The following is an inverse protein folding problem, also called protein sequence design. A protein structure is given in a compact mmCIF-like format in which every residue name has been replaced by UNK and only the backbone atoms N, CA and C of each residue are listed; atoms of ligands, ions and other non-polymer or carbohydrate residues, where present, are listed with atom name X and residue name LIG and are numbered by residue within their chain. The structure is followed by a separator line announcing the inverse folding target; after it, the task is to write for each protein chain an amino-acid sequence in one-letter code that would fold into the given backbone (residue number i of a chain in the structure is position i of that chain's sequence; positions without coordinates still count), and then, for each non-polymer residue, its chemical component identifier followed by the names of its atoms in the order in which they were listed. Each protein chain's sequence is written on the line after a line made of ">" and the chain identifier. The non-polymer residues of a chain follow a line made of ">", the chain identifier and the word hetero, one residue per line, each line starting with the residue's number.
data_IF_887826859493
#
_entry.id   IF_887826859493
#
_cell.length_a   1.000
_cell.length_b   1.000
_cell.length_c   1.000
_cell.angle_alpha   90.00
_cell.angle_beta   90.00
_cell.angle_gamma   90.00
#
_symmetry.space_group_name_H-M   'P 1'
#
loop_
_entity.id
_entity.type
_entity.pdbx_description
1 polymer ?
#
# COMPACT_ATOMS: atom_id res chain seq x y z
N UNK A 1 -11.84 5.09 32.75
CA UNK A 1 -11.83 6.76 32.77
C UNK A 1 -10.26 7.03 32.51
N UNK A 2 -9.58 7.84 31.80
CA UNK A 2 -9.76 8.64 29.91
C UNK A 2 -8.99 9.01 29.82
N UNK A 3 -8.89 9.18 28.57
CA UNK A 3 -9.81 9.14 27.80
C UNK A 3 -10.20 7.59 26.71
N UNK A 4 -10.21 7.86 25.38
CA UNK A 4 -9.50 8.60 24.07
C UNK A 4 -10.12 8.23 22.71
N UNK A 5 -10.90 8.73 22.15
CA UNK A 5 -11.24 8.65 20.60
C UNK A 5 -10.58 8.85 19.58
N UNK A 6 -9.08 8.26 19.21
CA UNK A 6 -8.40 8.94 17.76
C UNK A 6 -9.38 8.52 16.73
N UNK A 7 -10.42 9.46 16.62
CA UNK A 7 -11.10 10.15 15.33
C UNK A 7 -9.69 11.13 14.39
N UNK A 8 -9.32 10.16 13.50
CA UNK A 8 -8.16 10.59 13.11
C UNK A 8 -8.42 11.84 11.87
N UNK A 9 -8.81 12.66 12.40
CA UNK A 9 -9.15 14.11 11.25
C UNK A 9 -7.85 14.18 10.53
N UNK A 10 -6.68 14.41 10.94
CA UNK A 10 -5.63 14.27 10.80
C UNK A 10 -5.35 13.27 9.35
N UNK A 11 -5.72 12.59 9.12
CA UNK A 11 -6.08 11.73 7.92
C UNK A 11 -6.90 11.88 6.84
N UNK A 12 -7.85 12.52 7.41
CA UNK A 12 -8.24 13.19 6.63
C UNK A 12 -7.89 14.05 4.77
N UNK A 13 -6.84 15.29 5.35
CA UNK A 13 -6.42 16.02 4.12
C UNK A 13 -5.77 14.87 3.00
N UNK A 14 -5.01 14.08 3.64
CA UNK A 14 -4.52 13.07 3.00
C UNK A 14 -5.06 12.12 2.32
N UNK A 15 -6.64 11.56 2.60
CA UNK A 15 -7.38 11.01 1.59
C UNK A 15 -8.11 12.10 0.86
N UNK A 16 -8.09 13.02 1.50
CA UNK A 16 -8.68 14.23 0.32
C UNK A 16 -7.74 14.67 -0.92
N UNK A 17 -6.65 14.99 -0.07
CA UNK A 17 -5.09 14.95 -1.17
C UNK A 17 -5.16 13.57 -2.06
N UNK A 18 -5.08 12.78 -1.88
CA UNK A 18 -5.38 11.54 -2.43
C UNK A 18 -6.05 11.41 -3.75
N UNK A 19 -7.64 11.41 -3.29
CA UNK A 19 -9.10 10.98 -3.78
C UNK A 19 -9.05 12.71 -4.78
N UNK A 20 -9.14 13.69 -4.59
CA UNK A 20 -8.97 14.89 -5.56
C UNK A 20 -7.75 15.15 -6.42
N UNK A 21 -6.85 14.70 -6.11
CA UNK A 21 -5.36 14.59 -6.99
C UNK A 21 -5.31 13.66 -7.97
N UNK A 22 -5.19 12.50 -7.05
CA UNK A 22 -4.81 11.56 -7.98
C UNK A 22 -5.74 10.43 -8.64
N UNK A 23 -6.90 10.32 -8.04
CA UNK A 23 -7.74 9.60 -9.00
C UNK A 23 -8.20 10.35 -10.66
N UNK A 24 -8.92 11.30 -10.35
CA UNK A 24 -9.08 12.19 -11.91
C UNK A 24 -8.28 12.68 -13.01
N UNK A 25 -6.23 12.43 -12.40
CA UNK A 25 -5.76 12.18 -13.15
C UNK A 25 -5.41 11.22 -13.35
N UNK A 26 -4.92 10.16 -12.90
CA UNK A 26 -5.55 8.41 -13.57
C UNK A 26 -6.48 8.29 -14.19
N UNK A 27 -7.58 8.31 -14.03
CA UNK A 27 -9.23 8.24 -14.97
C UNK A 27 -8.77 9.26 -16.43
N UNK A 28 -8.13 10.59 -16.39
CA UNK A 28 -8.03 10.79 -17.68
C UNK A 28 -6.89 10.40 -18.43
N UNK A 29 -6.16 10.13 -17.88
CA UNK A 29 -4.35 9.46 -18.49
C UNK A 29 -4.98 8.02 -19.53
N UNK A 30 -5.38 7.04 -18.89
CA UNK A 30 -5.70 5.77 -18.95
C UNK A 30 -6.79 5.49 -20.18
N UNK A 31 -7.16 6.22 -20.85
CA UNK A 31 -8.32 6.19 -21.86
C UNK A 31 -7.92 5.57 -22.77
N UNK A 32 -6.63 5.31 -23.29
CA UNK A 32 -5.51 4.16 -24.06
C UNK A 32 -5.26 2.58 -24.08
N UNK A 33 -5.05 2.65 -22.57
CA UNK A 33 -4.69 1.03 -22.78
C UNK A 33 -4.84 0.48 -21.35
N UNK A 34 -6.38 0.05 -21.61
CA UNK A 34 -7.71 -0.15 -20.48
C UNK A 34 -7.04 -1.59 -19.43
N UNK A 35 -6.38 -2.62 -20.50
CA UNK A 35 -6.30 -4.13 -20.14
C UNK A 35 -5.02 -4.05 -19.42
N UNK A 36 -3.97 -3.54 -19.42
CA UNK A 36 -2.43 -3.26 -18.62
C UNK A 36 -2.97 -2.92 -17.40
N UNK A 37 -3.75 -1.57 -17.52
CA UNK A 37 -4.20 -0.93 -16.31
C UNK A 37 -5.08 -1.97 -15.31
N UNK A 38 -5.88 -2.67 -16.18
CA UNK A 38 -7.19 -3.78 -15.40
C UNK A 38 -6.19 -4.29 -14.65
N UNK A 39 -5.22 -5.10 -14.79
CA UNK A 39 -4.36 -5.95 -14.51
C UNK A 39 -3.32 -5.32 -13.50
N UNK A 40 -2.70 -4.04 -13.53
CA UNK A 40 -2.04 -3.63 -12.57
C UNK A 40 -3.31 -3.38 -11.50
N UNK A 41 -4.48 -2.78 -11.18
CA UNK A 41 -5.38 -2.67 -10.27
C UNK A 41 -5.76 -3.47 -9.93
N UNK A 42 -5.64 -4.58 -10.95
CA UNK A 42 -6.01 -6.22 -9.63
C UNK A 42 -4.99 -6.34 -9.37
N UNK A 43 -4.05 -6.67 -9.49
CA UNK A 43 -2.87 -7.38 -9.05
C UNK A 43 -2.29 -6.47 -7.52
N UNK A 44 -2.67 -5.61 -7.59
CA UNK A 44 -2.51 -4.20 -6.63
C UNK A 44 -3.49 -4.78 -5.25
N UNK A 45 -4.91 -5.10 -6.12
CA UNK A 45 -5.83 -5.51 -4.83
C UNK A 45 -5.73 -6.95 -4.33
N UNK A 46 -5.18 -7.72 -5.15
CA UNK A 46 -4.66 -8.84 -4.69
C UNK A 46 -3.24 -9.25 -4.31
N UNK A 47 -2.28 -7.89 -3.87
CA UNK A 47 -0.97 -7.92 -3.06
C UNK A 47 -1.59 -8.03 -1.74
N UNK A 48 -0.64 -9.24 -0.77
CA UNK A 48 -1.10 -8.99 0.38
C UNK A 48 -0.07 -8.09 1.07
N UNK A 49 -0.92 -7.06 2.48
CA UNK A 49 -0.84 -6.55 3.18
C UNK A 49 0.84 -6.72 3.68
N UNK A 50 1.55 -5.74 4.14
CA UNK A 50 2.94 -5.39 4.46
C UNK A 50 3.38 -6.66 5.35
N UNK A 51 2.69 -6.68 6.36
CA UNK A 51 2.88 -7.68 7.63
C UNK A 51 2.41 -9.29 7.42
N UNK A 52 1.76 -9.65 6.55
CA UNK A 52 1.61 -10.84 5.76
C UNK A 52 2.67 -11.21 4.94
N UNK A 53 2.77 -10.38 3.70
CA UNK A 53 4.34 -10.50 2.98
C UNK A 53 5.46 -10.86 4.04
N UNK A 54 5.72 -10.05 4.86
CA UNK A 54 6.79 -10.12 5.99
C UNK A 54 6.62 -11.74 6.47
N UNK A 55 5.70 -11.89 6.84
CA UNK A 55 5.22 -13.56 7.50
C UNK A 55 5.34 -14.54 6.27
N UNK A 56 4.69 -14.13 5.39
CA UNK A 56 5.60 -15.23 3.90
C UNK A 56 6.58 -15.00 3.60
N UNK A 57 7.78 -14.24 3.96
CA UNK A 57 9.14 -14.24 3.85
C UNK A 57 9.57 -15.05 5.18
N UNK A 58 9.35 -15.22 6.26
CA UNK A 58 9.91 -15.62 7.20
C UNK A 58 9.43 -17.10 7.29
N UNK A 59 8.26 -17.54 6.87
CA UNK A 59 7.48 -18.87 6.19
C UNK A 59 8.34 -19.49 5.45
N UNK A 60 8.79 -18.57 4.43
CA UNK A 60 9.76 -18.97 3.20
C UNK A 60 11.48 -19.33 3.41
N UNK A 61 11.37 -19.28 4.58
CA UNK A 61 13.03 -19.31 5.80
C UNK A 61 13.77 -17.62 5.23
N UNK A 62 13.38 -16.68 5.07
CA UNK A 62 14.43 -15.87 5.01
C UNK A 62 14.64 -15.51 6.58
N UNK A 63 15.83 -15.13 7.13
CA UNK A 63 16.10 -14.31 8.76
C UNK A 63 16.08 -13.05 8.28
N UNK A 64 15.70 -12.67 9.70
CA UNK A 64 15.71 -10.88 10.02
C UNK A 64 14.54 -10.07 8.94
N UNK A 65 13.35 -10.67 9.00
CA UNK A 65 12.61 -9.71 7.81
C UNK A 65 11.89 -8.76 8.55
N UNK A 66 12.05 -7.55 7.53
CA UNK A 66 11.78 -6.29 7.99
C UNK A 66 11.16 -5.50 6.56
N UNK A 67 10.14 -4.72 6.79
CA UNK A 67 9.52 -3.77 5.79
C UNK A 67 10.13 -2.53 6.32
N UNK A 68 9.82 -1.49 4.96
CA UNK A 68 10.11 -0.21 5.25
C UNK A 68 8.89 0.50 4.42
N UNK A 69 7.89 1.19 5.31
CA UNK A 69 6.64 1.87 4.19
C UNK A 69 7.25 3.42 3.32
N UNK A 70 7.31 3.38 2.15
CA UNK A 70 7.01 5.30 1.45
C UNK A 70 5.77 5.41 1.06
N UNK A 71 5.81 6.85 1.12
CA UNK A 71 4.96 7.52 0.68
C UNK A 71 3.58 6.88 1.46
N UNK A 72 3.48 7.21 2.47
CA UNK A 72 2.65 6.96 3.39
C UNK A 72 2.08 5.63 3.73
N UNK A 73 2.43 4.57 2.83
CA UNK A 73 2.08 3.33 3.34
C UNK A 73 1.45 2.84 1.25
N UNK A 74 1.67 3.59 0.12
CA UNK A 74 0.82 3.40 -0.94
C UNK A 74 2.64 2.34 -1.58
N UNK A 75 3.40 2.16 -1.27
CA UNK A 75 4.50 1.26 -1.41
C UNK A 75 5.00 0.92 -0.22
N UNK A 76 5.64 -0.34 -0.03
CA UNK A 76 6.87 -0.83 0.43
C UNK A 76 7.93 -1.27 0.47
N UNK A 77 9.17 -1.03 1.03
CA UNK A 77 10.52 -1.99 0.65
C UNK A 77 10.43 -2.95 1.85
N UNK A 78 10.24 -4.33 1.53
CA UNK A 78 10.37 -5.71 2.01
C UNK A 78 12.11 -6.41 1.81
N UNK A 79 13.10 -6.41 2.85
CA UNK A 79 13.94 -6.61 3.24
C UNK A 79 14.24 -8.23 4.19
N UNK A 80 15.03 -9.14 3.33
CA UNK A 80 15.26 -10.53 4.30
C UNK A 80 16.37 -10.74 3.83
N UNK A 81 17.39 -11.68 5.15
CA UNK A 81 18.78 -12.33 4.84
C UNK A 81 18.41 -13.67 4.44
N UNK A 82 19.22 -14.33 3.53
CA UNK A 82 19.07 -15.82 3.45
C UNK A 82 19.94 -16.44 4.26
N UNK A 83 19.36 -17.33 4.66
CA UNK A 83 20.11 -18.67 5.99
C UNK A 83 20.92 -19.18 5.24
#
# INVERSE_FOLDING_TARGET
>A
MEFSEVKAEWFKPIYDFHSFNVLPKLGRLFAGDSDSYRYLAESIRKHPPQDELKRMMAEAGFARVDYKNLSAGICAVHTGYKA
#
